data_IF_164035999750
#
_entry.id   IF_164035999750
#
_cell.length_a   1.000
_cell.length_b   1.000
_cell.length_c   1.000
_cell.angle_alpha   90.00
_cell.angle_beta   90.00
_cell.angle_gamma   90.00
#
_symmetry.space_group_name_H-M   'P 1'
#
loop_
_entity.id
_entity.type
_entity.pdbx_description
1 polymer ?
#
# COMPACT_ATOMS: atom_id res chain seq x y z
N UNK A 1 10.58 11.08 16.51
CA UNK A 1 12.01 10.56 15.57
C UNK A 1 12.00 11.61 15.06
N UNK A 2 11.34 11.99 14.05
CA UNK A 2 11.58 13.62 13.48
C UNK A 2 11.69 14.75 13.87
N UNK A 3 10.76 14.91 15.17
CA UNK A 3 11.49 16.19 15.80
C UNK A 3 12.93 15.91 16.76
N UNK A 4 13.07 14.90 16.89
CA UNK A 4 14.76 14.49 17.17
C UNK A 4 15.71 14.60 15.76
N UNK A 5 15.42 13.90 14.85
CA UNK A 5 16.32 14.22 13.64
C UNK A 5 16.29 15.57 13.24
N UNK A 6 15.78 16.87 13.12
CA UNK A 6 15.26 17.16 12.54
C UNK A 6 16.11 18.59 13.01
N UNK A 7 16.87 18.81 14.14
CA UNK A 7 17.66 19.69 14.94
C UNK A 7 19.48 18.56 14.08
N UNK A 8 19.22 17.77 13.92
CA UNK A 8 20.77 17.08 13.79
C UNK A 8 20.90 17.00 12.13
N UNK A 9 20.30 17.51 11.10
CA UNK A 9 20.18 17.71 9.76
C UNK A 9 21.25 17.93 9.49
N UNK A 10 22.21 18.43 8.79
CA UNK A 10 23.11 18.71 7.99
C UNK A 10 22.93 19.31 6.77
N UNK A 11 22.85 20.24 5.96
CA UNK A 11 23.01 20.39 4.61
C UNK A 11 24.28 20.06 3.86
N UNK A 12 23.82 18.91 3.03
CA UNK A 12 24.87 18.97 1.86
C UNK A 12 24.32 19.07 0.51
N UNK A 13 26.20 19.38 -0.55
CA UNK A 13 25.40 19.46 -1.88
C UNK A 13 25.55 18.00 -2.68
N UNK A 14 25.52 16.93 -1.93
CA UNK A 14 25.47 15.72 -2.39
C UNK A 14 24.42 14.81 -2.17
N UNK A 15 23.84 14.49 -3.78
CA UNK A 15 22.93 13.23 -3.72
C UNK A 15 22.80 12.58 -3.36
N UNK A 16 21.93 12.32 -2.63
CA UNK A 16 21.45 10.49 -1.84
C UNK A 16 21.05 9.75 -2.41
N UNK A 17 21.46 8.18 -2.64
CA UNK A 17 20.64 7.38 -3.25
C UNK A 17 20.48 6.22 -2.77
N UNK A 18 18.92 5.90 -2.08
CA UNK A 18 18.80 5.55 -1.52
C UNK A 18 18.09 3.79 -1.99
N UNK A 19 18.96 2.80 -1.68
CA UNK A 19 18.17 1.45 -2.62
C UNK A 19 17.83 0.69 -1.60
N UNK A 20 16.55 0.26 -1.58
CA UNK A 20 15.51 -0.51 -1.18
C UNK A 20 15.54 -2.14 -1.96
N UNK A 21 16.16 -3.33 -1.22
CA UNK A 21 16.21 -4.46 -1.73
C UNK A 21 15.11 -5.25 -1.21
N UNK A 22 13.66 -5.59 -1.94
CA UNK A 22 12.80 -6.23 -1.33
C UNK A 22 12.80 -7.40 -1.07
N UNK A 23 12.27 -7.84 0.46
CA UNK A 23 12.52 -9.05 0.88
C UNK A 23 14.03 -9.21 1.09
N UNK A 24 15.20 -8.94 1.32
CA UNK A 24 16.56 -9.05 1.51
C UNK A 24 16.32 -10.20 2.39
N UNK A 25 16.09 -9.70 3.51
CA UNK A 25 15.73 -10.25 4.94
C UNK A 25 16.02 -12.33 4.41
N UNK A 26 16.56 -12.98 5.07
CA UNK A 26 16.46 -14.55 5.04
C UNK A 26 16.77 -15.17 6.59
N UNK A 27 16.47 -16.36 6.51
CA UNK A 27 16.76 -17.57 7.66
C UNK A 27 17.90 -18.27 7.36
N UNK A 28 18.86 -18.82 7.92
CA UNK A 28 19.89 -19.47 7.54
C UNK A 28 19.29 -20.80 7.32
N UNK A 29 19.38 -21.56 6.33
CA UNK A 29 19.47 -22.70 5.82
C UNK A 29 20.13 -23.78 7.31
N UNK A 30 19.47 -25.02 7.69
CA UNK A 30 19.51 -25.87 8.38
C UNK A 30 20.80 -26.58 7.67
N UNK A 31 21.16 -26.93 6.64
CA UNK A 31 21.96 -27.60 6.31
C UNK A 31 23.84 -26.91 6.14
N UNK A 32 23.22 -25.32 5.80
CA UNK A 32 24.90 -24.62 5.48
C UNK A 32 25.14 -23.67 6.58
N UNK A 33 23.84 -23.83 7.52
CA UNK A 33 23.88 -22.62 8.75
C UNK A 33 23.89 -20.72 8.32
N UNK A 34 23.89 -20.71 6.89
CA UNK A 34 23.84 -19.40 6.46
C UNK A 34 22.54 -18.91 5.50
N UNK A 35 22.13 -18.00 5.51
CA UNK A 35 20.90 -17.00 4.95
C UNK A 35 21.32 -17.16 3.23
N UNK A 36 20.44 -16.82 2.53
CA UNK A 36 20.73 -16.78 1.16
C UNK A 36 21.24 -15.12 0.72
N UNK A 37 21.39 -14.60 1.31
CA UNK A 37 22.27 -12.90 1.00
C UNK A 37 24.12 -13.69 1.30
N UNK A 38 24.55 -14.64 2.74
CA UNK A 38 25.24 -15.19 3.15
C UNK A 38 25.99 -16.16 1.55
N UNK A 39 24.91 -16.73 0.70
CA UNK A 39 25.39 -17.72 0.37
C UNK A 39 25.58 -17.52 -1.25
N UNK A 40 25.03 -15.96 -1.51
CA UNK A 40 25.05 -15.38 -2.70
C UNK A 40 26.20 -14.61 -3.07
N UNK A 41 27.11 -14.95 -4.02
CA UNK A 41 28.06 -14.28 -4.56
C UNK A 41 27.69 -12.56 -4.76
N UNK A 42 28.77 -11.80 -4.35
CA UNK A 42 28.00 -10.16 -3.93
C UNK A 42 29.14 -9.54 -4.31
N UNK A 43 30.31 -9.83 -5.08
CA UNK A 43 31.24 -8.94 -5.10
C UNK A 43 31.27 -7.42 -4.53
N UNK A 44 30.69 -6.52 -5.39
CA UNK A 44 30.12 -5.62 -5.41
C UNK A 44 29.51 -5.06 -3.90
N UNK A 45 28.75 -5.49 -3.20
CA UNK A 45 28.26 -5.26 -1.79
C UNK A 45 28.95 -5.53 -0.64
N UNK A 46 29.99 -7.19 -1.37
CA UNK A 46 31.07 -6.96 -0.15
C UNK A 46 32.15 -5.84 -0.20
N UNK A 47 32.70 -5.27 -1.41
CA UNK A 47 33.40 -4.32 -1.14
C UNK A 47 32.95 -3.13 -0.80
N UNK A 48 31.44 -2.72 -1.32
CA UNK A 48 31.14 -1.27 0.07
C UNK A 48 31.09 -2.16 0.54
N UNK A 49 30.61 -2.44 1.48
CA UNK A 49 30.44 -3.03 2.78
C UNK A 49 31.63 -2.58 3.78
N UNK A 50 32.77 -3.26 3.40
CA UNK A 50 34.32 -2.82 3.86
C UNK A 50 34.42 -1.37 3.80
N UNK A 51 34.08 -0.52 2.59
CA UNK A 51 34.25 0.79 2.80
C UNK A 51 33.18 1.73 4.08
N UNK A 52 31.97 1.22 4.20
CA UNK A 52 30.89 2.27 4.74
C UNK A 52 30.46 1.26 5.99
N UNK A 53 29.38 2.54 6.60
CA UNK A 53 29.11 1.92 7.67
C UNK A 53 27.95 1.11 7.70
N UNK A 54 28.37 -0.28 8.05
CA UNK A 54 27.13 -1.10 8.28
C UNK A 54 26.05 -1.24 9.51
N UNK A 55 25.00 -1.68 9.43
CA UNK A 55 24.39 -1.97 10.37
C UNK A 55 22.98 -2.75 10.56
N UNK A 56 21.76 -2.75 11.16
CA UNK A 56 20.32 -3.40 10.85
C UNK A 56 19.56 -2.22 10.98
N UNK A 57 18.71 -2.36 10.04
CA UNK A 57 17.16 -1.80 10.35
C UNK A 57 16.44 -2.36 10.50
N UNK A 58 15.74 -1.49 11.28
CA UNK A 58 13.98 -1.62 11.98
C UNK A 58 13.26 -0.82 11.32
N UNK A 59 12.50 -1.72 10.79
CA UNK A 59 11.14 -0.76 9.75
C UNK A 59 10.30 -0.26 10.88
N UNK A 60 9.78 -1.12 11.30
CA UNK A 60 8.39 -1.13 12.67
C UNK A 60 8.85 -1.25 13.71
N UNK A 61 9.17 -2.30 14.93
CA UNK A 61 9.38 -2.18 15.86
C UNK A 61 9.65 -3.95 16.12
N UNK A 62 10.22 -4.38 17.11
CA UNK A 62 10.88 -5.74 17.41
C UNK A 62 9.68 -6.54 17.22
N UNK A 63 9.76 -7.79 16.64
CA UNK A 63 9.23 -8.33 16.70
C UNK A 63 7.91 -8.30 15.64
N UNK A 64 7.77 -7.07 15.11
CA UNK A 64 6.63 -6.33 14.12
C UNK A 64 7.41 -7.01 12.45
N UNK A 65 6.67 -7.63 11.87
CA UNK A 65 6.86 -8.28 10.75
C UNK A 65 5.75 -7.32 9.45
N UNK A 66 7.15 -6.46 8.60
CA UNK A 66 6.36 -5.36 8.04
C UNK A 66 5.45 -5.92 6.99
N UNK A 67 4.67 -5.15 6.38
CA UNK A 67 4.17 -5.40 5.25
C UNK A 67 4.81 -3.90 4.32
N UNK A 68 4.32 -3.73 3.00
CA UNK A 68 5.09 -3.19 2.24
C UNK A 68 4.87 -1.47 2.46
N UNK A 69 4.03 -0.75 2.64
CA UNK A 69 3.83 -0.11 3.21
C UNK A 69 3.85 0.52 4.80
N UNK A 70 3.89 0.11 5.61
CA UNK A 70 4.44 -0.04 6.78
C UNK A 70 5.78 0.11 6.79
N UNK A 71 6.77 -0.63 5.72
CA UNK A 71 7.98 -0.84 5.67
C UNK A 71 8.19 0.12 5.21
N UNK A 72 7.82 0.83 3.76
CA UNK A 72 8.33 2.13 3.46
C UNK A 72 8.31 3.28 4.30
N UNK A 73 7.22 3.35 4.76
CA UNK A 73 6.92 4.76 5.51
C UNK A 73 7.89 4.85 6.65
N UNK A 74 8.17 3.80 7.31
CA UNK A 74 9.60 3.61 8.51
C UNK A 74 11.30 3.65 7.84
N UNK A 75 11.01 3.28 6.40
CA UNK A 75 12.28 3.73 5.41
C UNK A 75 12.29 5.26 5.57
N UNK A 76 11.45 6.37 4.83
CA UNK A 76 11.10 7.54 5.41
C UNK A 76 11.48 8.61 6.47
N UNK A 77 11.46 7.82 7.27
CA UNK A 77 11.26 8.26 8.88
C UNK A 77 9.74 8.44 9.29
N UNK A 78 8.99 8.11 8.52
CA UNK A 78 7.59 8.24 9.26
C UNK A 78 7.52 7.32 10.39
N UNK A 79 6.96 7.26 11.30
CA UNK A 79 6.24 6.71 12.32
C UNK A 79 5.33 5.60 12.02
N UNK A 80 5.42 4.55 11.20
CA UNK A 80 4.31 3.65 11.02
C UNK A 80 3.18 3.15 11.65
N UNK A 81 3.48 3.66 12.79
CA UNK A 81 2.14 2.86 14.20
C UNK A 81 1.44 4.18 14.05
N UNK A 82 1.95 5.81 13.71
CA UNK A 82 1.35 6.50 14.12
C UNK A 82 0.94 7.25 12.81
N UNK A 83 1.60 7.41 11.74
CA UNK A 83 1.26 7.47 10.43
C UNK A 83 0.62 6.13 9.38
N UNK A 84 -0.71 5.87 9.77
CA UNK A 84 -1.31 4.62 9.07
C UNK A 84 -2.01 5.24 7.84
N UNK A 85 -1.25 4.73 6.82
CA UNK A 85 -1.71 5.02 5.37
C UNK A 85 -2.72 3.63 5.11
N UNK A 86 -3.95 3.78 4.86
CA UNK A 86 -4.96 2.87 4.54
C UNK A 86 -4.82 2.55 3.01
N UNK A 87 -4.99 1.33 2.77
CA UNK A 87 -4.48 0.63 1.36
C UNK A 87 -5.58 1.50 0.83
N UNK A 88 -6.42 1.80 0.46
CA UNK A 88 -7.53 3.11 -0.44
C UNK A 88 -6.22 4.16 -1.32
N UNK A 89 -5.62 4.32 0.06
CA UNK A 89 -4.73 6.00 -0.48
C UNK A 89 -3.45 5.01 -0.93
N UNK A 90 -2.90 3.87 -0.54
CA UNK A 90 -2.23 3.51 -1.29
C UNK A 90 -2.54 3.05 -2.65
N UNK A 91 -3.36 2.50 -3.40
CA UNK A 91 -4.09 2.19 -4.64
C UNK A 91 -4.64 3.73 -5.24
N UNK A 92 -5.20 4.10 -4.92
CA UNK A 92 -5.33 5.75 -5.52
C UNK A 92 -3.74 6.30 -5.64
N UNK A 93 -3.22 6.79 -5.10
CA UNK A 93 -1.67 6.80 -5.40
C UNK A 93 -1.20 6.15 -6.23
N UNK A 94 -1.28 4.80 -5.96
CA UNK A 94 -0.86 3.64 -7.51
C UNK A 94 -1.35 4.05 -8.96
N UNK A 95 -2.23 4.41 -8.98
CA UNK A 95 -2.90 5.28 -10.37
C UNK A 95 -2.59 6.49 -10.64
N UNK A 96 -1.77 7.11 -9.59
CA UNK A 96 -1.82 8.92 -10.08
C UNK A 96 -2.94 9.51 -9.22
N UNK A 97 -4.20 8.98 -8.68
CA UNK A 97 -5.44 10.18 -8.48
C UNK A 97 -4.81 11.36 -7.99
N UNK A 98 -5.59 12.38 -8.20
CA UNK A 98 -5.12 13.83 -7.54
C UNK A 98 -5.71 13.09 -5.90
N UNK A 99 -5.34 12.69 -4.62
CA UNK A 99 -5.75 12.54 -3.49
C UNK A 99 -5.85 14.22 -3.08
N UNK A 100 -6.51 14.70 -2.63
CA UNK A 100 -6.78 15.73 -1.60
C UNK A 100 -6.87 15.59 0.25
N UNK A 101 -7.25 16.54 0.99
CA UNK A 101 -6.88 16.22 2.84
C UNK A 101 -8.28 16.45 2.42
N UNK A 102 -8.65 15.59 2.90
CA UNK A 102 -10.04 14.71 3.28
C UNK A 102 -11.07 14.11 2.59
N UNK A 103 -10.35 13.18 1.34
CA UNK A 103 -10.72 12.34 0.69
C UNK A 103 -10.67 11.25 1.64
N UNK A 104 -11.58 10.55 1.45
CA UNK A 104 -11.97 8.97 1.78
C UNK A 104 -11.80 8.21 0.49
N UNK A 105 -11.00 6.75 0.32
CA UNK A 105 -10.28 6.48 -0.58
C UNK A 105 -10.75 4.86 0.01
N UNK A 106 -11.39 4.01 -1.07
CA UNK A 106 -11.32 2.43 -0.58
C UNK A 106 -10.92 1.89 -1.65
N UNK A 107 -10.10 0.84 -1.61
CA UNK A 107 -10.32 -0.50 -2.58
C UNK A 107 -11.50 -1.33 -2.79
N UNK A 108 -11.89 -1.60 -4.00
CA UNK A 108 -12.72 -2.23 -4.43
C UNK A 108 -12.20 -3.46 -5.41
N UNK A 109 -13.17 -4.62 -5.36
CA UNK A 109 -12.80 -5.51 -6.39
C UNK A 109 -14.29 -5.53 -6.99
N UNK A 110 -14.25 -5.88 -8.16
CA UNK A 110 -15.56 -6.63 -9.00
C UNK A 110 -15.36 -8.61 -8.38
N UNK A 111 -16.48 -8.60 -8.05
CA UNK A 111 -17.07 -10.16 -7.60
C UNK A 111 -18.07 -10.84 -8.23
N UNK A 112 -18.09 -11.98 -8.72
CA UNK A 112 -19.50 -12.83 -9.00
C UNK A 112 -20.51 -13.26 -7.49
N UNK A 113 -21.91 -12.91 -7.82
CA UNK A 113 -22.66 -13.52 -6.72
C UNK A 113 -24.08 -14.06 -7.46
N UNK A 114 -24.63 -15.10 -6.89
CA UNK A 114 -25.29 -16.12 -7.62
C UNK A 114 -26.09 -15.14 -7.26
N UNK A 115 -27.72 -15.85 -7.62
CA UNK A 115 -28.94 -15.54 -7.35
C UNK A 115 -29.56 -15.08 -6.18
N UNK A 116 -29.03 -15.14 -5.01
CA UNK A 116 -29.20 -15.29 -3.72
C UNK A 116 -28.54 -14.56 -3.28
N UNK A 117 -27.20 -13.28 -3.91
CA UNK A 117 -26.41 -12.30 -3.69
C UNK A 117 -25.59 -12.97 -2.92
N UNK A 118 -25.09 -14.10 -2.97
CA UNK A 118 -24.07 -14.93 -2.17
C UNK A 118 -22.62 -14.83 -3.11
N UNK A 119 -21.37 -14.32 -2.60
CA UNK A 119 -20.34 -14.32 -3.33
C UNK A 119 -19.60 -15.26 -3.56
N UNK A 120 -19.84 -15.87 -5.30
CA UNK A 120 -19.34 -17.49 -6.06
C UNK A 120 -18.12 -16.98 -6.50
N UNK A 121 -17.50 -15.81 -6.85
CA UNK A 121 -16.19 -15.42 -6.63
C UNK A 121 -15.62 -14.04 -6.50
N UNK A 122 -15.11 -13.82 -5.56
CA UNK A 122 -14.69 -12.67 -5.24
C UNK A 122 -13.58 -12.01 -5.98
N UNK A 123 -13.40 -12.11 -6.99
CA UNK A 123 -12.04 -11.59 -8.03
C UNK A 123 -13.27 -11.81 -9.24
N UNK A 124 -14.20 -12.26 -9.76
CA UNK A 124 -15.09 -12.03 -10.87
C UNK A 124 -14.29 -12.55 -12.22
N UNK A 125 -13.06 -14.10 -11.39
CA UNK A 125 -12.89 -14.04 -13.01
C UNK A 125 -11.40 -13.88 -13.30
N UNK A 126 -11.00 -12.64 -12.21
CA UNK A 126 -10.27 -11.68 -12.95
C UNK A 126 -10.41 -11.12 -14.16
N UNK A 127 -11.87 -10.62 -14.27
CA UNK A 127 -12.30 -10.02 -15.90
C UNK A 127 -10.49 -9.32 -16.15
N UNK A 128 -10.82 -8.58 -17.53
CA UNK A 128 -9.75 -8.23 -18.13
C UNK A 128 -10.06 -6.89 -17.87
N UNK A 129 -9.04 -5.88 -17.86
CA UNK A 129 -8.97 -4.57 -17.28
C UNK A 129 -9.79 -3.61 -18.24
N UNK A 130 -10.14 -4.00 -19.44
CA UNK A 130 -11.25 -3.24 -20.23
C UNK A 130 -12.40 -3.39 -19.80
N UNK A 131 -13.04 -4.69 -19.30
CA UNK A 131 -14.12 -4.68 -18.74
C UNK A 131 -13.94 -4.10 -17.58
N UNK A 132 -13.13 -4.13 -16.92
CA UNK A 132 -13.16 -3.31 -15.63
C UNK A 132 -13.79 -1.68 -15.74
N UNK A 133 -12.78 -0.95 -16.92
CA UNK A 133 -13.20 0.21 -17.34
C UNK A 133 -14.41 0.12 -17.58
N UNK A 134 -15.14 -0.73 -18.05
CA UNK A 134 -16.41 -0.11 -18.80
C UNK A 134 -17.39 -0.32 -17.24
N UNK A 135 -17.19 -0.96 -16.16
CA UNK A 135 -17.74 -1.56 -14.90
C UNK A 135 -17.78 -0.08 -14.34
N UNK A 136 -16.56 0.31 -14.45
CA UNK A 136 -15.97 1.44 -13.33
C UNK A 136 -16.53 2.79 -13.94
N UNK A 137 -16.69 2.98 -15.23
CA UNK A 137 -17.70 4.17 -16.14
C UNK A 137 -19.42 4.21 -15.85
N UNK A 138 -19.91 2.82 -15.22
CA UNK A 138 -21.42 2.48 -15.13
C UNK A 138 -21.43 2.96 -13.41
N UNK A 139 -20.64 2.89 -12.73
CA UNK A 139 -20.47 3.26 -11.50
C UNK A 139 -20.42 4.77 -11.06
N UNK A 140 -19.12 5.80 -11.75
CA UNK A 140 -19.17 6.67 -11.79
C UNK A 140 -20.44 7.59 -12.13
N UNK A 141 -21.56 6.83 -12.89
CA UNK A 141 -23.00 7.38 -12.85
C UNK A 141 -23.78 7.51 -11.68
N UNK A 142 -23.00 7.01 -10.22
CA UNK A 142 -23.82 7.33 -9.24
C UNK A 142 -23.37 8.29 -8.73
N UNK A 143 -25.01 9.14 -8.41
CA UNK A 143 -24.74 10.55 -7.94
C UNK A 143 -25.11 10.59 -5.64
N UNK A 144 -24.10 10.47 -4.88
CA UNK A 144 -24.29 10.79 -3.65
C UNK A 144 -24.67 12.28 -3.16
N UNK A 145 -25.90 12.97 -2.23
CA UNK A 145 -26.19 13.94 -1.86
C UNK A 145 -24.79 14.40 -0.73
N UNK A 146 -24.43 15.85 -1.46
CA UNK A 146 -22.99 16.36 -0.26
C UNK A 146 -21.49 15.70 -0.47
N UNK A 147 -21.71 14.55 -1.20
CA UNK A 147 -19.89 14.29 -1.92
C UNK A 147 -19.69 13.98 -3.29
N UNK A 148 -18.78 14.36 -4.24
CA UNK A 148 -18.15 13.54 -4.97
C UNK A 148 -17.57 12.31 -4.87
N UNK A 149 -18.05 11.64 -6.06
CA UNK A 149 -17.63 10.18 -6.05
C UNK A 149 -16.71 9.58 -7.40
N UNK A 150 -15.47 8.85 -6.95
CA UNK A 150 -14.68 9.03 -8.22
C UNK A 150 -14.37 7.34 -7.89
N UNK A 151 -14.73 6.60 -9.33
CA UNK A 151 -14.75 5.55 -9.38
C UNK A 151 -13.28 5.19 -10.41
N UNK A 152 -12.00 4.55 -10.40
CA UNK A 152 -10.95 4.89 -10.95
C UNK A 152 -10.77 2.79 -11.10
N UNK A 153 -10.30 2.27 -12.51
CA UNK A 153 -9.75 1.26 -12.60
C UNK A 153 -8.37 1.16 -12.42
N UNK A 154 -8.23 0.09 -11.68
CA UNK A 154 -6.30 0.19 -11.47
C UNK A 154 -6.06 -1.48 -12.58
N UNK A 155 -6.52 -2.54 -12.18
CA UNK A 155 -6.21 -3.64 -12.51
C UNK A 155 -6.90 -4.96 -12.62
N UNK A 156 -7.29 -5.98 -13.62
CA UNK A 156 -8.37 -6.72 -13.95
C UNK A 156 -9.66 -6.65 -13.12
N UNK A 157 -9.98 -7.22 -12.35
CA UNK A 157 -11.23 -6.73 -11.47
C UNK A 157 -11.32 -6.06 -10.34
N UNK A 158 -9.40 -5.24 -10.07
CA UNK A 158 -9.37 -4.12 -9.38
C UNK A 158 -10.14 -2.40 -9.48
N UNK A 159 -10.41 -1.75 -8.51
CA UNK A 159 -10.68 -0.48 -8.94
C UNK A 159 -10.57 0.51 -7.31
N UNK A 160 -10.54 1.52 -7.56
CA UNK A 160 -10.54 2.58 -6.24
C UNK A 160 -11.86 3.44 -6.42
N UNK A 161 -12.77 3.48 -5.03
CA UNK A 161 -13.49 4.04 -5.09
C UNK A 161 -12.56 5.38 -3.81
N UNK A 162 -12.93 6.62 -4.41
CA UNK A 162 -12.38 7.84 -3.61
C UNK A 162 -14.01 9.16 -3.46
N UNK A 163 -14.15 9.49 -2.52
CA UNK A 163 -15.08 10.14 -1.91
C UNK A 163 -14.47 11.42 -1.76
N UNK A 164 -15.31 12.88 -2.00
CA UNK A 164 -14.72 13.55 -1.44
C UNK A 164 -16.21 14.57 -0.76
N UNK A 165 -15.64 15.38 -0.22
CA UNK A 165 -17.38 15.87 0.79
C UNK A 165 -16.87 17.26 -0.45
N UNK A 166 -18.26 17.67 -0.15
CA UNK A 166 -18.77 19.15 -1.14
C UNK A 166 -19.14 20.13 0.63
N UNK A 167 -17.82 21.41 0.37
CA UNK A 167 -18.14 22.34 1.41
C UNK A 167 -17.30 22.15 2.93
N UNK A 168 -17.87 22.78 3.73
CA UNK A 168 -17.70 22.44 4.87
C UNK A 168 -18.14 21.87 5.83
N UNK A 169 -19.71 21.26 5.25
CA UNK A 169 -20.76 20.11 6.03
C UNK A 169 -20.18 18.87 5.84
N UNK A 170 -19.47 18.31 7.38
CA UNK A 170 -19.34 17.14 7.10
C UNK A 170 -18.10 16.26 6.83
N UNK A 171 -16.78 16.22 7.47
CA UNK A 171 -16.00 15.63 7.60
C UNK A 171 -16.35 14.33 7.19
N UNK A 172 -15.70 13.36 6.20
CA UNK A 172 -15.91 12.30 5.62
C UNK A 172 -14.85 11.40 6.79
N UNK A 173 -14.99 10.16 7.30
CA UNK A 173 -14.60 9.59 8.08
C UNK A 173 -13.66 8.32 7.19
N UNK A 174 -12.38 8.16 7.51
CA UNK A 174 -11.81 7.06 7.15
C UNK A 174 -11.76 5.93 7.62
N UNK A 175 -12.60 5.80 9.04
CA UNK A 175 -13.23 4.64 9.78
C UNK A 175 -13.93 3.63 8.57
N UNK A 176 -13.26 3.36 7.48
CA UNK A 176 -14.54 2.37 6.51
C UNK A 176 -14.15 1.12 7.18
N UNK A 177 -15.60 0.18 7.12
CA UNK A 177 -15.62 -0.94 7.30
C UNK A 177 -15.09 -2.12 5.94
N UNK A 178 -14.55 -3.26 6.19
CA UNK A 178 -14.48 -4.43 5.27
C UNK A 178 -15.70 -4.86 4.86
N UNK A 179 -16.40 -4.60 3.31
CA UNK A 179 -17.23 -5.31 2.54
C UNK A 179 -17.26 -6.50 2.31
N UNK A 180 -15.58 -7.01 2.38
CA UNK A 180 -15.47 -8.23 1.29
C UNK A 180 -15.45 -9.71 2.66
N UNK A 181 -16.45 -10.36 1.96
CA UNK A 181 -16.89 -11.33 3.77
C UNK A 181 -15.09 -12.57 3.58
N UNK A 182 -14.31 -12.04 3.00
CA UNK A 182 -13.23 -12.77 2.95
C UNK A 182 -13.94 -14.61 2.31
N UNK A 183 -14.89 -14.81 2.47
CA UNK A 183 -14.96 -15.83 2.25
C UNK A 183 -16.43 -16.34 0.86
N UNK A 184 -16.01 -17.30 0.27
CA UNK A 184 -17.43 -17.78 -0.93
C UNK A 184 -18.38 -18.01 0.33
N UNK A 185 -20.08 -17.89 -1.00
CA UNK A 185 -21.04 -18.42 -0.45
C UNK A 185 -21.43 -17.83 0.98
N UNK A 186 -21.05 -16.55 1.08
CA UNK A 186 -21.45 -15.54 2.19
C UNK A 186 -22.09 -14.39 0.82
N UNK A 187 -23.07 -13.27 1.48
CA UNK A 187 -23.42 -12.24 1.22
C UNK A 187 -22.21 -11.17 1.12
#
# INVERSE_FOLDING_TARGET
MLDLIAPLVVPNATKIVLLSLDGLGGLPRPETGRSELETARLPNLARLATEAACGLVRHVAPGITPGSGPGHLGLFGYDPLRYQVGRGVLEALGIEFDLRAGDVAARGNFCTVDGLGRITDRRAGRIATDVCVRLTERLRGIRLPGVDLFVEPVREHRFVLVLRAKGRAGGLSGRLSETDPQALGTP
#
